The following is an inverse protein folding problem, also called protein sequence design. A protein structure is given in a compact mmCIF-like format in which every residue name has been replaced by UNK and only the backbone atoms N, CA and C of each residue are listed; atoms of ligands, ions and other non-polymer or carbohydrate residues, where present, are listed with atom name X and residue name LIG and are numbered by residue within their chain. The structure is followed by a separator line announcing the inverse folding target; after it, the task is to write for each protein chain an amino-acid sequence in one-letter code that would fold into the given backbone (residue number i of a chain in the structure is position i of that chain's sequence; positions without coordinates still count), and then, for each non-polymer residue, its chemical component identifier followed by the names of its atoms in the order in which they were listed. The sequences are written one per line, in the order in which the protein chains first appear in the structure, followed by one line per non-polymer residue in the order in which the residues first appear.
data_IF_441162541053
#
_entry.id   IF_441162541053
#
_cell.length_a   1.000
_cell.length_b   1.000
_cell.length_c   1.000
_cell.angle_alpha   90.00
_cell.angle_beta   90.00
_cell.angle_gamma   90.00
#
_symmetry.space_group_name_H-M   'P 1'
#
loop_
_entity.id
_entity.type
_entity.pdbx_description
1 polymer ?
#
# COMPACT_ATOMS: atom_id res chain seq x y z
N UNK A 1 -9.55 -34.16 17.50
CA UNK A 1 -11.13 -32.87 17.50
C UNK A 1 -10.29 -31.23 17.94
N UNK A 2 -10.46 -31.22 16.92
CA UNK A 2 -10.03 -29.64 16.63
C UNK A 2 -10.52 -28.80 16.97
N UNK A 3 -10.69 -28.29 18.74
CA UNK A 3 -11.94 -27.10 18.93
C UNK A 3 -11.86 -25.53 18.67
N UNK A 4 -12.27 -25.39 17.46
CA UNK A 4 -12.64 -24.10 17.15
C UNK A 4 -13.36 -23.24 18.00
N UNK A 5 -11.92 -22.44 18.26
CA UNK A 5 -11.92 -21.44 19.33
C UNK A 5 -12.66 -20.29 18.53
N UNK A 6 -13.64 -19.38 19.15
CA UNK A 6 -13.93 -18.40 18.58
C UNK A 6 -12.80 -17.60 18.92
N UNK A 7 -13.04 -16.29 18.24
CA UNK A 7 -11.71 -15.50 18.60
C UNK A 7 -12.48 -14.38 19.63
N UNK A 8 -12.78 -15.15 20.36
CA UNK A 8 -13.40 -14.40 21.95
C UNK A 8 -12.92 -15.04 23.14
N UNK A 9 -13.07 -16.40 22.85
CA UNK A 9 -12.36 -17.23 23.63
C UNK A 9 -10.77 -16.84 23.75
N UNK A 10 -10.32 -17.21 22.42
CA UNK A 10 -8.68 -16.89 22.10
C UNK A 10 -8.17 -15.74 22.41
N UNK A 11 -8.88 -14.55 22.63
CA UNK A 11 -8.65 -13.35 23.10
C UNK A 11 -8.81 -13.32 24.86
N UNK A 12 -9.52 -14.17 25.21
CA UNK A 12 -9.41 -14.31 26.84
C UNK A 12 -8.65 -15.43 27.43
N UNK A 13 -7.93 -16.51 26.23
CA UNK A 13 -6.60 -17.07 26.37
C UNK A 13 -5.36 -16.78 26.37
N UNK A 14 -5.20 -15.43 25.66
CA UNK A 14 -4.11 -15.08 25.23
C UNK A 14 -3.92 -13.73 26.05
N UNK A 15 -5.19 -13.07 26.29
CA UNK A 15 -5.29 -11.98 27.55
C UNK A 15 -4.78 -10.83 26.69
N UNK A 16 -5.21 -10.89 25.34
CA UNK A 16 -5.13 -9.71 24.06
C UNK A 16 -6.57 -9.39 23.61
N UNK A 17 -6.62 -8.18 23.11
CA UNK A 17 -8.13 -7.89 22.72
C UNK A 17 -8.74 -8.39 21.48
N UNK A 18 -9.89 -8.70 21.59
CA UNK A 18 -10.62 -9.15 20.24
C UNK A 18 -10.20 -8.88 18.68
N UNK A 19 -9.70 -7.19 18.75
CA UNK A 19 -9.83 -6.27 17.64
C UNK A 19 -8.47 -6.76 17.39
N UNK A 20 -7.18 -7.41 18.26
CA UNK A 20 -5.83 -7.54 18.35
C UNK A 20 -5.81 -8.62 17.39
N UNK A 21 -6.36 -10.21 18.44
CA UNK A 21 -6.86 -11.15 17.45
C UNK A 21 -7.40 -11.42 16.06
N UNK A 22 -8.57 -10.35 15.76
CA UNK A 22 -8.95 -10.56 14.65
C UNK A 22 -7.90 -9.74 13.49
N UNK A 23 -7.06 -9.13 13.67
CA UNK A 23 -5.95 -8.11 12.98
C UNK A 23 -5.14 -9.46 12.75
N UNK A 24 -4.39 -10.26 13.72
CA UNK A 24 -4.08 -11.39 13.55
C UNK A 24 -4.32 -12.41 12.53
N UNK A 25 -5.29 -12.62 12.79
CA UNK A 25 -6.32 -13.56 11.95
C UNK A 25 -6.15 -13.33 10.38
N UNK A 26 -6.05 -11.87 10.14
CA UNK A 26 -6.49 -11.52 9.05
C UNK A 26 -5.32 -11.42 7.98
N UNK A 27 -3.72 -11.42 9.13
CA UNK A 27 -2.81 -11.75 8.51
C UNK A 27 -2.20 -13.11 8.45
N UNK A 28 -3.42 -14.08 8.58
CA UNK A 28 -2.80 -15.64 7.82
C UNK A 28 -3.24 -15.52 6.65
N UNK A 29 -4.35 -14.74 6.13
CA UNK A 29 -5.22 -14.81 4.87
C UNK A 29 -3.89 -14.44 3.44
N UNK A 30 -2.95 -13.77 4.36
CA UNK A 30 -2.00 -13.54 3.35
C UNK A 30 -1.19 -14.39 2.82
N UNK A 31 -0.60 -14.61 1.28
CA UNK A 31 0.48 -15.94 1.25
C UNK A 31 1.82 -15.91 1.93
N UNK A 32 2.19 -17.63 2.39
CA UNK A 32 2.96 -17.88 3.13
C UNK A 32 4.51 -16.98 2.78
N UNK A 33 4.66 -16.94 1.79
CA UNK A 33 5.99 -15.78 1.45
C UNK A 33 5.99 -14.31 2.60
N UNK A 34 5.03 -13.86 2.82
CA UNK A 34 4.41 -12.47 3.42
C UNK A 34 4.57 -12.84 4.81
N UNK A 35 3.82 -13.82 5.09
CA UNK A 35 3.80 -14.72 6.52
C UNK A 35 5.35 -14.40 7.16
N UNK A 36 6.18 -15.67 6.34
CA UNK A 36 6.95 -15.51 6.41
C UNK A 36 8.04 -14.28 6.63
N UNK A 37 7.79 -13.30 5.78
CA UNK A 37 8.63 -12.18 5.66
C UNK A 37 8.00 -11.12 7.02
N UNK A 38 6.99 -11.13 7.89
CA UNK A 38 6.42 -10.58 9.17
C UNK A 38 7.65 -11.73 10.28
N UNK A 39 7.60 -12.64 10.08
CA UNK A 39 8.29 -13.52 10.99
C UNK A 39 9.22 -13.49 11.17
N UNK A 40 10.29 -13.08 10.12
CA UNK A 40 11.84 -12.99 10.12
C UNK A 40 12.06 -10.99 10.23
N UNK A 41 10.89 -10.57 10.10
CA UNK A 41 11.35 -9.08 10.61
C UNK A 41 11.89 -8.76 9.34
N UNK A 42 11.57 -8.68 8.38
CA UNK A 42 11.86 -8.31 6.94
C UNK A 42 10.55 -7.50 6.26
N UNK A 43 9.39 -7.44 6.91
CA UNK A 43 8.49 -6.17 6.88
C UNK A 43 7.82 -6.49 8.27
N UNK A 44 6.89 -5.21 8.60
CA UNK A 44 6.43 -4.64 10.03
C UNK A 44 5.10 -5.23 9.64
N UNK A 45 4.27 -5.16 10.78
CA UNK A 45 2.92 -5.21 10.34
C UNK A 45 1.74 -3.99 10.05
N UNK A 46 2.85 -2.85 10.00
CA UNK A 46 2.15 -1.94 9.42
C UNK A 46 2.30 -1.92 7.87
N UNK A 47 3.75 -3.04 7.09
CA UNK A 47 3.47 -3.06 5.15
C UNK A 47 2.67 -4.11 5.52
N UNK A 48 2.29 -5.17 6.06
CA UNK A 48 1.75 -6.11 5.64
C UNK A 48 0.08 -5.91 5.86
N UNK A 49 -0.64 -4.88 6.41
CA UNK A 49 -1.84 -4.82 6.79
C UNK A 49 -2.51 -4.39 5.66
N UNK A 50 -1.71 -3.14 4.35
CA UNK A 50 -2.22 -2.73 3.37
C UNK A 50 -2.72 -3.71 2.35
N UNK A 51 -1.56 -5.05 2.41
CA UNK A 51 -1.68 -5.99 1.35
C UNK A 51 -3.20 -7.16 1.52
N UNK A 52 -3.61 -6.84 2.79
CA UNK A 52 -4.59 -7.78 2.85
C UNK A 52 -5.94 -7.21 1.92
N UNK A 53 -5.97 -6.25 1.23
CA UNK A 53 -7.30 -5.60 0.32
C UNK A 53 -6.89 -5.85 -0.86
N UNK A 54 -5.50 -6.20 -1.40
CA UNK A 54 -5.25 -6.97 -2.18
C UNK A 54 -5.82 -8.19 -2.58
N UNK A 55 -6.87 -8.36 -3.56
CA UNK A 55 -7.63 -9.66 -3.68
C UNK A 55 -6.77 -10.54 -4.43
N UNK A 56 -5.90 -10.34 -5.23
CA UNK A 56 -5.13 -10.81 -6.24
C UNK A 56 -3.51 -11.34 -5.34
N UNK A 57 -3.60 -12.64 -5.43
CA UNK A 57 -2.10 -12.80 -4.40
C UNK A 57 -1.05 -13.04 -4.92
N UNK A 58 -0.83 -13.10 -6.41
CA UNK A 58 0.46 -12.60 -7.17
C UNK A 58 0.53 -10.71 -6.84
N UNK A 59 -0.71 -10.36 -7.04
CA UNK A 59 -0.30 -8.92 -6.98
C UNK A 59 0.29 -8.88 -5.58
N UNK A 60 -0.36 -9.14 -4.09
CA UNK A 60 0.22 -9.15 -3.01
C UNK A 60 1.90 -9.62 -3.14
N UNK A 61 2.01 -10.71 -3.59
CA UNK A 61 3.26 -10.97 -3.72
C UNK A 61 4.56 -10.08 -4.63
N UNK A 62 4.06 -9.51 -5.34
CA UNK A 62 4.60 -8.71 -6.51
C UNK A 62 4.91 -7.05 -5.41
N UNK A 63 3.90 -6.67 -5.02
CA UNK A 63 3.60 -5.33 -3.74
C UNK A 63 5.19 -5.77 -2.74
N UNK A 64 4.58 -7.15 -2.11
CA UNK A 64 5.76 -7.12 -0.92
C UNK A 64 7.60 -7.61 -1.70
N UNK A 65 7.49 -7.80 -2.56
CA UNK A 65 8.96 -7.71 -3.10
C UNK A 65 9.35 -6.47 -3.31
N UNK A 66 8.25 -5.50 -3.74
CA UNK A 66 8.77 -4.18 -3.89
C UNK A 66 8.48 -3.51 -2.63
N UNK A 67 8.43 -3.82 -1.74
CA UNK A 67 8.62 -3.50 -0.23
C UNK A 67 9.65 -3.61 0.41
N UNK A 68 10.51 -5.03 0.08
CA UNK A 68 11.97 -5.04 0.39
C UNK A 68 13.28 -4.35 -0.59
N UNK A 69 12.46 -4.57 -1.98
CA UNK A 69 13.88 -4.09 -3.06
C UNK A 69 14.12 -2.29 -2.85
N UNK A 70 12.95 -1.62 -2.79
CA UNK A 70 12.87 -0.16 -2.70
C UNK A 70 12.93 0.41 -1.02
N UNK A 71 12.63 -0.52 -0.72
CA UNK A 71 12.90 -0.63 1.44
C UNK A 71 11.73 0.66 1.65
N UNK A 72 10.02 0.16 0.88
CA UNK A 72 9.20 1.43 1.04
C UNK A 72 8.83 1.47 2.45
N UNK A 73 8.62 2.80 3.07
CA UNK A 73 8.17 2.90 4.06
C UNK A 73 6.81 2.37 4.09
N UNK A 74 5.34 2.46 5.45
CA UNK A 74 4.22 1.82 5.68
C UNK A 74 3.22 2.84 4.82
N UNK A 75 3.88 4.23 4.63
CA UNK A 75 2.86 4.98 3.95
C UNK A 75 2.93 5.02 2.64
N UNK A 76 4.34 4.48 1.50
CA UNK A 76 4.43 4.44 0.33
C UNK A 76 3.92 3.30 -0.13
N UNK A 77 3.84 1.88 1.35
CA UNK A 77 3.22 0.96 1.06
C UNK A 77 1.55 1.02 1.12
N UNK A 78 0.99 1.63 1.61
CA UNK A 78 -0.34 1.80 1.87
C UNK A 78 -0.92 2.84 0.43
N UNK A 79 -0.20 3.96 -0.21
CA UNK A 79 -0.64 4.47 -1.27
C UNK A 79 0.00 3.50 -2.51
N UNK A 80 0.37 2.55 -2.60
CA UNK A 80 0.49 1.64 -3.53
C UNK A 80 -0.22 0.61 -3.67
N UNK A 81 -0.57 0.03 -2.71
CA UNK A 81 -2.02 -0.80 -2.14
C UNK A 81 -3.28 0.12 -2.65
N UNK A 82 -3.48 0.99 -2.45
CA UNK A 82 -4.47 2.09 -3.07
C UNK A 82 -4.47 2.25 -4.36
N UNK A 83 -3.30 2.11 -5.07
CA UNK A 83 -3.01 2.12 -6.66
C UNK A 83 -3.64 1.14 -7.55
N UNK A 84 -3.32 -0.29 -6.88
CA UNK A 84 -3.64 -1.45 -7.22
C UNK A 84 -4.87 -2.01 -7.07
N UNK A 85 -5.36 -1.44 -5.94
CA UNK A 85 -6.85 -1.86 -5.53
C UNK A 85 -7.79 -1.25 -6.27
N UNK A 86 -7.46 0.48 -7.30
CA UNK A 86 -8.23 0.98 -8.35
C UNK A 86 -7.96 0.29 -9.78
N UNK A 87 -6.65 -0.68 -9.67
CA UNK A 87 -6.59 -1.24 -11.49
C UNK A 87 -7.09 -2.64 -11.64
N UNK A 88 -8.08 -3.15 -12.46
CA UNK A 88 -9.00 -4.27 -12.53
C UNK A 88 -7.85 -5.54 -13.21
N UNK A 89 -7.37 -6.17 -12.41
CA UNK A 89 -6.84 -7.27 -13.54
C UNK A 89 -7.08 -7.59 -14.46
N UNK A 90 -5.52 -7.29 -15.22
CA UNK A 90 -5.40 -8.29 -16.89
C UNK A 90 -4.22 -8.51 -17.07
N UNK A 91 -4.37 -9.76 -17.59
CA UNK A 91 -3.38 -11.02 -17.36
C UNK A 91 -1.89 -10.62 -18.08
N UNK A 92 -1.87 -8.95 -18.85
CA UNK A 92 -0.67 -9.07 -19.76
C UNK A 92 0.66 -8.13 -18.32
N UNK A 93 0.63 -8.64 -17.54
CA UNK A 93 1.09 -7.72 -16.15
C UNK A 93 2.68 -7.05 -16.19
N UNK A 94 3.87 -8.04 -17.01
CA UNK A 94 4.97 -7.39 -17.28
C UNK A 94 5.29 -5.99 -17.40
N UNK A 95 4.35 -5.12 -17.89
CA UNK A 95 4.24 -3.85 -18.45
C UNK A 95 3.68 -3.05 -17.23
N UNK A 96 2.98 -3.60 -16.19
CA UNK A 96 1.74 -2.90 -15.46
C UNK A 96 2.92 -2.70 -14.14
N UNK A 97 3.50 -3.35 -13.47
CA UNK A 97 4.86 -3.39 -12.64
C UNK A 97 5.64 -2.07 -12.72
N UNK A 98 6.18 -1.96 -13.65
CA UNK A 98 7.21 -1.04 -13.96
C UNK A 98 5.91 0.72 -13.41
N UNK A 99 5.48 0.94 -14.73
CA UNK A 99 4.08 1.47 -14.69
C UNK A 99 3.63 1.83 -13.49
N UNK A 100 3.07 1.41 -12.31
CA UNK A 100 3.11 1.30 -10.95
C UNK A 100 3.76 2.38 -10.09
N UNK A 101 5.00 2.06 -10.21
CA UNK A 101 6.40 2.17 -9.39
C UNK A 101 7.00 3.53 -10.13
N UNK A 102 6.76 4.07 -11.42
CA UNK A 102 6.73 5.18 -12.34
C UNK A 102 6.05 6.21 -11.58
N UNK A 103 4.43 5.92 -11.20
CA UNK A 103 3.61 6.82 -10.80
C UNK A 103 3.94 7.48 -9.30
N UNK A 104 4.57 6.33 -8.42
CA UNK A 104 4.98 6.93 -7.17
C UNK A 104 6.27 7.77 -7.28
N UNK A 105 7.14 7.07 -8.32
CA UNK A 105 8.82 8.01 -8.04
C UNK A 105 8.01 9.41 -9.14
N UNK A 106 7.45 9.40 -9.97
CA UNK A 106 7.04 10.80 -10.57
C UNK A 106 6.20 11.74 -9.17
N UNK A 107 5.22 11.32 -8.54
CA UNK A 107 4.23 11.41 -7.72
C UNK A 107 5.56 11.97 -6.42
N UNK A 108 6.38 11.59 -5.83
CA UNK A 108 7.45 11.65 -5.33
C UNK A 108 8.19 13.45 -5.70
N UNK A 109 8.55 13.11 -6.76
CA UNK A 109 9.67 13.92 -7.56
C UNK A 109 9.21 15.29 -7.68
N UNK A 110 8.14 15.21 -7.96
CA UNK A 110 6.91 16.27 -8.21
C UNK A 110 6.42 17.00 -6.96
N UNK A 111 5.98 16.26 -5.64
CA UNK A 111 6.02 16.86 -4.56
C UNK A 111 7.08 17.08 -3.80
N UNK A 112 8.10 16.65 -3.93
CA UNK A 112 9.74 17.80 -3.55
C UNK A 112 9.84 18.74 -4.16
N UNK A 113 9.86 18.85 -5.99
CA UNK A 113 10.21 19.84 -6.35
C UNK A 113 9.08 20.75 -6.03
N UNK A 114 7.98 20.43 -6.00
CA UNK A 114 6.71 21.98 -5.64
C UNK A 114 6.91 22.25 -4.38
N UNK A 115 7.59 21.23 -3.23
CA UNK A 115 7.39 21.14 -1.96
C UNK A 115 5.81 21.17 -1.36
N UNK A 116 5.24 20.62 -1.94
CA UNK A 116 3.81 21.13 -1.78
C UNK A 116 2.95 18.70 -1.65
N UNK A 117 1.98 18.90 -1.00
CA UNK A 117 1.16 17.47 -1.08
C UNK A 117 0.62 17.45 -2.17
N UNK A 118 1.07 16.53 -3.38
CA UNK A 118 0.71 16.00 -4.54
C UNK A 118 0.02 14.91 -4.48
N UNK A 119 -0.98 14.21 -5.04
CA UNK A 119 -1.88 12.77 -5.41
C UNK A 119 -1.96 12.98 -6.81
N UNK A 120 -1.52 11.32 -7.27
CA UNK A 120 -1.92 10.97 -8.85
C UNK A 120 -3.24 9.74 -8.77
N UNK A 121 -4.01 10.14 -9.64
CA UNK A 121 -5.23 8.79 -9.78
C UNK A 121 -5.13 8.63 -11.02
N UNK A 122 -5.02 7.60 -11.40
CA UNK A 122 -4.83 6.78 -12.56
C UNK A 122 -6.47 5.95 -13.14
N UNK A 123 -6.84 6.07 -13.95
CA UNK A 123 -8.05 5.37 -14.34
C UNK A 123 -7.99 4.26 -15.12
N UNK A 124 -8.65 3.28 -15.52
CA UNK A 124 -8.58 2.00 -16.08
C UNK A 124 -8.12 1.88 -16.93
N UNK A 125 -8.04 2.81 -18.30
CA UNK A 125 -7.79 3.31 -19.33
C UNK A 125 -6.17 4.12 -19.38
N UNK A 126 -5.41 4.08 -18.61
CA UNK A 126 -4.37 4.89 -18.40
C UNK A 126 -4.61 6.56 -18.15
N UNK A 127 -5.22 7.02 -18.39
CA UNK A 127 -5.62 8.22 -18.11
C UNK A 127 -5.80 8.87 -16.65
N UNK A 128 -5.36 9.95 -16.53
CA UNK A 128 -4.91 10.10 -14.84
C UNK A 128 -5.45 11.47 -14.50
N UNK A 129 -5.64 11.92 -12.92
CA UNK A 129 -5.36 13.25 -12.61
C UNK A 129 -4.33 13.56 -11.45
N UNK A 130 -3.84 14.44 -11.54
CA UNK A 130 -2.26 14.91 -10.84
C UNK A 130 -3.62 16.48 -9.60
N UNK A 131 -3.14 16.18 -8.45
CA UNK A 131 -3.96 17.03 -7.81
C UNK A 131 -2.99 17.34 -6.47
N UNK A 132 -2.62 18.81 -6.51
CA UNK A 132 -1.89 19.38 -5.85
C UNK A 132 -2.54 20.48 -4.72
N UNK A 133 -2.19 20.11 -3.68
CA UNK A 133 -2.58 20.67 -2.38
C UNK A 133 -1.98 22.04 -1.85
N UNK A 134 -2.72 23.16 -1.69
CA UNK A 134 -2.01 24.41 -1.18
C UNK A 134 -2.97 25.14 -0.20
N UNK A 135 -2.19 25.86 0.91
CA UNK A 135 -2.70 26.51 1.94
C UNK A 135 -3.39 27.63 2.03
N UNK A 136 -3.31 28.57 0.33
CA UNK A 136 -3.13 29.92 0.93
C UNK A 136 -2.78 30.07 -0.50
N UNK A 137 -3.16 31.48 -0.70
CA UNK A 137 -2.67 32.20 -2.49
C UNK A 137 -1.62 32.24 -2.63
N UNK A 138 -0.98 32.78 -1.51
CA UNK A 138 0.65 32.66 -1.78
C UNK A 138 1.50 31.64 -2.18
N UNK A 139 1.06 30.58 -1.55
CA UNK A 139 1.37 29.18 -1.73
C UNK A 139 1.37 28.80 -3.19
N UNK A 140 -0.22 29.00 -3.29
CA UNK A 140 -0.91 28.63 -4.70
C UNK A 140 0.66 29.33 -6.39
N UNK A 141 0.81 30.96 -5.43
CA UNK A 141 1.72 31.58 -6.16
C UNK A 141 2.77 30.81 -6.51
N UNK A 142 3.23 30.42 -5.00
CA UNK A 142 4.69 30.17 -5.63
C UNK A 142 4.89 28.32 -6.03
N UNK A 143 3.77 27.91 -6.24
CA UNK A 143 3.13 26.73 -6.82
C UNK A 143 3.35 26.88 -8.54
N UNK A 144 2.64 27.71 -8.95
CA UNK A 144 2.81 28.12 -9.95
C UNK A 144 3.87 28.36 -10.63
N UNK A 145 4.85 29.27 -9.81
CA UNK A 145 5.98 30.05 -10.53
C UNK A 145 7.28 28.47 -10.57
N UNK A 146 6.61 27.59 -9.75
CA UNK A 146 8.34 25.96 -9.80
C UNK A 146 7.19 25.26 -11.09
N UNK A 147 6.15 25.40 -11.57
CA UNK A 147 5.89 24.76 -12.94
C UNK A 147 6.48 25.07 -14.11
N UNK A 148 6.50 26.41 -14.01
CA UNK A 148 6.65 27.52 -15.28
C UNK A 148 8.44 27.15 -15.73
#
# INVERSE_FOLDING_TARGET
MESELTQEELSKRIGKSRTLIANYLRLLTLPTIIQNGLINKTISIGHAKPLIIIENEENQINIFEDIIKMKLSVRETEELCKIFKNIPYNENETNKKEINLNYINIKNSISEQINSKTEITVNKKGNGKITIYFNNLEDLKRIRNKIQ
#
